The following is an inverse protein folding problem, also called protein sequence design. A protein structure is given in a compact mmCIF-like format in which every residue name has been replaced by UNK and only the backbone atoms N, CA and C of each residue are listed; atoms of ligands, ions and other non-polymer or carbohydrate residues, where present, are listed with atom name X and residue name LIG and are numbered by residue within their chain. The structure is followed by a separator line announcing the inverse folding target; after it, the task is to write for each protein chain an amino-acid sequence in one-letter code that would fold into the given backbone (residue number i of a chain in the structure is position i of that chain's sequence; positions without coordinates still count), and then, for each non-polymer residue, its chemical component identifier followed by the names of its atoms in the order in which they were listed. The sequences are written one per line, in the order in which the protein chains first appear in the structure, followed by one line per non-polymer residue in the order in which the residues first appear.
data_IF_225007624553
#
_entry.id   IF_225007624553
#
_cell.length_a   1.000
_cell.length_b   1.000
_cell.length_c   1.000
_cell.angle_alpha   90.00
_cell.angle_beta   90.00
_cell.angle_gamma   90.00
#
_symmetry.space_group_name_H-M   'P 1'
#
loop_
_entity.id
_entity.type
_entity.pdbx_description
1 polymer ?
#
# COMPACT_ATOMS: atom_id res chain seq x y z
N UNK A 1 17.07 -18.51 2.33
CA UNK A 1 15.57 -18.19 2.41
C UNK A 1 14.71 -19.72 1.68
N UNK A 2 14.03 -20.21 1.81
CA UNK A 2 13.88 -21.70 1.05
C UNK A 2 11.96 -20.93 0.24
N UNK A 3 12.34 -19.92 -0.14
CA UNK A 3 10.91 -19.42 -0.97
C UNK A 3 9.75 -19.44 0.11
N UNK A 4 9.82 -19.65 1.29
CA UNK A 4 9.16 -18.82 2.76
C UNK A 4 8.79 -17.45 2.94
N UNK A 5 7.69 -17.01 2.58
CA UNK A 5 7.30 -15.37 2.68
C UNK A 5 6.04 -15.60 3.38
N UNK A 6 6.17 -14.83 4.64
CA UNK A 6 5.21 -14.36 5.49
C UNK A 6 4.24 -13.36 4.94
N UNK A 7 5.23 -11.90 4.57
CA UNK A 7 4.24 -10.87 4.33
C UNK A 7 5.48 -10.10 3.16
N UNK A 8 3.89 -9.59 2.31
CA UNK A 8 4.58 -8.84 1.26
C UNK A 8 3.79 -7.41 1.56
N UNK A 9 5.15 -6.57 1.62
CA UNK A 9 4.77 -5.04 1.62
C UNK A 9 5.00 -3.97 0.34
N UNK A 10 3.98 -3.21 0.06
CA UNK A 10 4.64 -2.43 -0.79
C UNK A 10 3.91 -1.48 -0.92
N UNK A 11 4.18 -0.39 -1.56
CA UNK A 11 3.32 1.02 -1.92
C UNK A 11 2.16 0.89 -2.92
N UNK A 12 1.05 1.83 -2.47
CA UNK A 12 -0.22 1.53 -3.40
C UNK A 12 -0.38 2.69 -4.14
N UNK A 13 -0.26 2.47 -5.87
CA UNK A 13 -0.49 3.69 -6.52
C UNK A 13 -1.73 3.09 -7.14
N UNK A 14 -1.52 3.02 -8.30
CA UNK A 14 -2.65 2.30 -10.16
C UNK A 14 -3.03 0.95 -8.80
N UNK A 15 -2.54 0.31 -8.24
CA UNK A 15 -2.83 -1.32 -7.37
C UNK A 15 -2.20 -1.98 -8.31
N UNK A 16 -1.88 -2.00 -9.16
CA UNK A 16 -1.35 -3.32 -10.27
C UNK A 16 -0.10 -4.21 -9.30
N UNK A 17 0.93 -3.37 -8.69
CA UNK A 17 1.94 -4.23 -8.00
C UNK A 17 1.37 -4.65 -6.91
N UNK A 18 0.48 -4.61 -5.64
CA UNK A 18 0.13 -5.13 -5.02
C UNK A 18 -0.75 -5.81 -5.33
N UNK A 19 -1.96 -5.91 -6.05
CA UNK A 19 -2.85 -6.37 -6.04
C UNK A 19 -2.39 -8.15 -7.21
N UNK A 20 -1.59 -7.77 -8.33
CA UNK A 20 -0.79 -8.63 -8.61
C UNK A 20 -0.22 -9.59 -8.33
N UNK A 21 0.61 -9.14 -7.59
CA UNK A 21 1.59 -9.67 -6.52
C UNK A 21 1.16 -10.63 -5.64
N UNK A 22 0.18 -9.84 -4.61
CA UNK A 22 -0.83 -10.33 -3.19
C UNK A 22 -1.74 -11.42 -4.05
N UNK A 23 -2.36 -11.51 -5.40
CA UNK A 23 -3.49 -12.35 -5.98
C UNK A 23 -2.42 -13.98 -6.14
N UNK A 24 -1.14 -13.38 -7.23
CA UNK A 24 0.18 -14.77 -7.02
C UNK A 24 0.21 -15.09 -6.00
N UNK A 25 0.84 -14.65 -4.96
CA UNK A 25 1.20 -15.11 -3.38
C UNK A 25 -0.25 -16.30 -2.74
N UNK A 26 -1.11 -15.34 -2.68
CA UNK A 26 -2.01 -16.01 -2.10
C UNK A 26 -2.47 -17.31 -2.83
N UNK A 27 -2.05 -17.73 -4.19
CA UNK A 27 -2.39 -18.78 -5.27
C UNK A 27 -1.57 -19.67 -4.65
N UNK A 28 -0.17 -19.40 -4.16
CA UNK A 28 1.06 -20.57 -3.75
C UNK A 28 0.79 -20.49 -2.10
N UNK A 29 0.58 -19.93 -1.14
CA UNK A 29 0.04 -19.69 -0.09
C UNK A 29 -1.21 -18.82 0.41
N UNK A 30 -2.44 -19.39 0.85
CA UNK A 30 -3.05 -18.17 1.44
C UNK A 30 -2.99 -17.42 2.81
N UNK A 31 -1.95 -18.01 3.94
CA UNK A 31 -1.26 -17.82 4.65
C UNK A 31 -0.59 -15.87 4.79
N UNK A 32 -0.05 -15.69 3.80
CA UNK A 32 0.76 -14.99 3.18
C UNK A 32 -0.24 -13.23 3.19
N UNK A 33 0.44 -12.59 3.63
CA UNK A 33 -0.16 -11.12 3.82
C UNK A 33 0.40 -10.40 3.35
N UNK A 34 -0.78 -9.61 2.83
CA UNK A 34 -0.14 -8.00 1.64
C UNK A 34 -0.64 -7.19 2.68
N UNK A 35 0.69 -5.92 2.65
CA UNK A 35 0.28 -4.77 3.10
C UNK A 35 0.64 -3.99 2.48
N UNK A 36 0.13 -2.94 2.06
CA UNK A 36 -0.44 -1.40 1.89
C UNK A 36 0.42 -0.08 2.38
N UNK A 37 1.32 0.54 1.76
CA UNK A 37 1.80 1.75 2.05
C UNK A 37 1.13 2.48 1.12
N UNK A 38 0.58 3.32 2.52
CA UNK A 38 -0.30 4.75 1.75
C UNK A 38 -0.14 6.06 2.25
N UNK A 39 0.35 6.90 1.26
CA UNK A 39 0.96 8.61 1.96
C UNK A 39 0.04 9.29 2.65
N UNK A 40 0.03 9.96 3.80
CA UNK A 40 -0.90 10.58 4.70
C UNK A 40 -1.76 11.98 3.52
N UNK A 41 -2.86 11.73 3.21
CA UNK A 41 -3.30 12.78 2.41
C UNK A 41 -4.17 11.51 1.37
N UNK A 42 -3.51 10.94 0.87
CA UNK A 42 -4.23 9.87 0.08
C UNK A 42 -6.01 9.58 0.77
N UNK A 43 -6.54 8.79 -0.07
CA UNK A 43 -8.05 8.26 0.47
C UNK A 43 -8.09 6.95 0.59
N UNK A 44 -7.09 5.63 0.27
CA UNK A 44 -6.71 4.47 0.21
C UNK A 44 -6.76 3.64 2.04
N UNK A 45 -6.12 4.37 2.61
CA UNK A 45 -5.94 4.07 4.05
C UNK A 45 -7.10 4.01 4.55
N UNK A 46 -7.61 4.94 4.78
CA UNK A 46 -9.27 5.93 5.35
C UNK A 46 -10.39 4.66 4.80
N UNK A 47 -10.42 4.74 3.32
CA UNK A 47 -11.35 3.59 2.65
C UNK A 47 -10.90 2.38 3.10
N UNK A 48 -10.06 1.73 2.94
CA UNK A 48 -9.62 0.22 2.92
C UNK A 48 -10.31 0.18 5.09
N UNK A 49 -10.15 1.04 5.93
CA UNK A 49 -10.20 0.77 7.41
C UNK A 49 -12.26 0.88 7.60
N UNK A 50 -12.19 2.13 6.89
CA UNK A 50 -13.69 2.52 7.37
C UNK A 50 -14.44 2.76 6.31
N UNK A 51 -14.10 2.42 4.86
CA UNK A 51 -15.36 2.53 3.86
C UNK A 51 -15.85 3.61 3.70
N UNK A 52 -15.25 4.57 3.99
CA UNK A 52 -15.54 6.19 3.94
C UNK A 52 -14.35 6.74 3.23
N UNK A 53 -15.03 7.50 2.41
CA UNK A 53 -13.84 8.55 1.68
C UNK A 53 -13.60 9.62 2.30
N UNK A 54 -12.70 10.02 2.52
CA UNK A 54 -12.04 11.65 3.23
C UNK A 54 -12.17 12.61 2.36
N UNK A 55 -12.01 13.63 2.72
CA UNK A 55 -11.01 14.88 2.08
C UNK A 55 -9.88 14.72 1.58
N UNK A 56 -9.32 14.37 0.56
CA UNK A 56 -7.69 14.43 0.38
C UNK A 56 -6.74 15.81 0.64
N UNK A 57 -5.82 15.49 1.03
CA UNK A 57 -4.94 16.28 1.01
C UNK A 57 -3.61 16.44 0.40
N UNK A 58 -3.19 17.08 0.14
CA UNK A 58 -1.69 17.21 -0.49
C UNK A 58 -0.50 17.18 0.09
N UNK A 59 0.24 16.03 -0.55
CA UNK A 59 1.20 15.17 0.15
C UNK A 59 2.52 15.64 -1.14
N UNK A 60 4.15 15.60 -0.67
CA UNK A 60 4.88 15.97 -1.56
C UNK A 60 5.74 14.25 -2.30
N UNK A 61 5.40 13.17 -1.52
CA UNK A 61 5.84 11.80 -1.58
C UNK A 61 5.49 11.76 -3.60
N UNK A 62 6.00 11.12 -4.20
CA UNK A 62 5.13 10.93 -5.65
C UNK A 62 5.15 9.71 -5.90
N UNK A 63 4.13 9.23 -6.70
CA UNK A 63 3.72 7.86 -7.31
C UNK A 63 2.90 7.27 -6.72
N UNK A 64 2.14 7.93 -5.44
CA UNK A 64 1.73 6.64 -4.59
C UNK A 64 0.54 7.13 -3.94
N UNK A 65 -0.31 6.87 -3.60
CA UNK A 65 -1.86 7.44 -3.38
C UNK A 65 -2.51 7.77 -3.96
N UNK A 66 -3.93 8.22 -4.14
CA UNK A 66 -4.51 9.15 -4.85
C UNK A 66 -5.58 9.78 -4.21
N UNK A 67 -6.20 10.91 -4.96
CA UNK A 67 -7.66 11.48 -4.53
C UNK A 67 -8.83 11.56 -4.79
N UNK A 68 -8.63 9.82 -5.52
CA UNK A 68 -9.88 9.31 -5.48
C UNK A 68 -9.32 7.70 -5.80
N UNK A 69 -10.40 6.64 -5.56
CA UNK A 69 -10.52 4.79 -5.71
C UNK A 69 -10.30 4.85 -7.14
N UNK A 70 -8.53 4.40 -7.23
CA UNK A 70 -8.72 3.35 -8.51
C UNK A 70 -9.17 2.32 -8.77
N UNK A 71 -10.20 2.49 -9.94
CA UNK A 71 -10.87 0.85 -10.07
C UNK A 71 -10.29 -0.29 -10.47
N UNK A 72 -8.63 -0.48 -10.49
CA UNK A 72 -7.55 -1.15 -10.24
C UNK A 72 -6.65 -1.87 -9.33
N UNK A 73 -7.25 -1.40 -7.97
CA UNK A 73 -7.14 -1.23 -6.70
C UNK A 73 -8.36 -2.31 -6.05
N UNK A 74 -8.19 -3.75 -5.79
CA UNK A 74 -8.52 -4.48 -5.34
C UNK A 74 -8.62 -4.93 -3.79
N UNK A 75 -9.00 -3.81 -3.02
CA UNK A 75 -8.82 -4.07 -1.41
C UNK A 75 -9.26 -5.46 -0.86
N UNK A 76 -9.89 -5.95 -1.75
CA UNK A 76 -9.99 -7.85 -1.00
C UNK A 76 -8.99 -8.82 -1.50
N UNK A 77 -8.11 -8.11 -1.84
CA UNK A 77 -6.31 -8.84 -1.72
C UNK A 77 -5.68 -8.41 -0.89
N UNK A 78 -5.56 -7.36 -0.18
CA UNK A 78 -5.12 -6.42 0.71
C UNK A 78 -5.30 -7.39 2.21
N UNK A 79 -4.37 -7.28 3.00
CA UNK A 79 -5.18 -7.59 4.45
C UNK A 79 -4.63 -6.33 5.81
N UNK A 80 -3.91 -5.35 5.03
CA UNK A 80 -4.00 -4.27 6.01
C UNK A 80 -3.07 -3.18 5.46
N UNK A 81 -3.78 -1.71 5.73
CA UNK A 81 -2.38 -0.52 4.74
C UNK A 81 -2.11 0.39 5.98
N UNK A 82 -0.82 0.22 5.67
CA UNK A 82 -0.02 1.77 6.78
C UNK A 82 0.04 2.65 6.19
N UNK A 83 -0.47 3.65 7.23
CA UNK A 83 -0.40 5.16 6.55
C UNK A 83 1.04 5.84 6.84
N UNK A 84 1.78 6.39 5.97
CA UNK A 84 2.99 6.98 6.26
C UNK A 84 3.11 8.72 6.02
N UNK A 85 3.51 9.63 6.89
CA UNK A 85 3.78 11.32 6.10
C UNK A 85 5.50 10.94 5.27
N UNK A 86 5.03 12.18 4.25
CA UNK A 86 5.86 12.53 3.91
C UNK A 86 7.64 12.16 4.64
N UNK A 87 7.71 12.92 5.59
CA UNK A 87 8.87 13.20 6.77
C UNK A 87 9.41 11.98 6.93
N UNK A 88 8.47 10.75 7.30
CA UNK A 88 9.24 9.39 7.43
C UNK A 88 9.43 8.48 6.02
N UNK A 89 8.51 8.87 5.19
CA UNK A 89 9.26 8.29 3.89
C UNK A 89 10.54 8.70 3.07
N UNK A 90 10.79 10.33 3.65
CA UNK A 90 12.10 10.85 2.72
C UNK A 90 13.05 10.40 3.68
N UNK A 91 13.10 10.49 5.16
CA UNK A 91 14.29 10.02 6.06
C UNK A 91 14.20 8.44 6.05
N UNK A 92 13.68 7.78 5.95
CA UNK A 92 13.42 6.29 5.61
C UNK A 92 14.51 6.25 4.20
N UNK A 93 14.15 6.64 3.31
CA UNK A 93 14.88 6.33 1.80
C UNK A 93 16.34 7.37 1.85
N UNK A 94 16.23 8.22 2.54
CA UNK A 94 18.04 8.82 2.87
C UNK A 94 18.80 7.70 3.43
N UNK A 95 17.96 7.54 5.06
CA UNK A 95 18.77 5.90 5.39
C UNK A 95 19.05 4.60 4.83
N UNK A 96 18.61 4.49 3.89
CA UNK A 96 19.05 3.19 3.07
C UNK A 96 20.14 3.43 2.45
N UNK A 97 20.10 4.78 2.16
CA UNK A 97 21.40 5.06 0.84
C UNK A 97 22.52 5.19 1.86
N UNK A 98 22.20 5.33 2.77
CA UNK A 98 23.54 5.45 4.04
C UNK A 98 24.29 4.23 4.14
#
# INVERSE_FOLDING_TARGET
MEGKIDYFVTGIGTGGTICGTAKYLKEKDPGIKAIGVDPAGSVFFDYFHSKKLIKPSPYLLEGLGDEFLIGCVDFSLIDDIYQVTDKEAFLTARKLTD
#
